data_IF_435458549690
#
_entry.id   IF_435458549690
#
_cell.length_a   1.000
_cell.length_b   1.000
_cell.length_c   1.000
_cell.angle_alpha   90.00
_cell.angle_beta   90.00
_cell.angle_gamma   90.00
#
_symmetry.space_group_name_H-M   'P 1'
#
loop_
_entity.id
_entity.type
_entity.pdbx_description
1 polymer ?
#
# COMPACT_ATOMS: atom_id res chain seq x y z
N UNK A 1 -15.68 15.91 30.96
CA UNK A 1 -15.55 16.59 29.43
C UNK A 1 -17.43 16.67 29.73
N UNK A 2 -17.53 17.45 29.55
CA UNK A 2 -19.14 18.12 29.66
C UNK A 2 -19.79 19.60 29.51
N UNK A 3 -20.05 19.32 28.17
CA UNK A 3 -19.52 20.84 27.35
C UNK A 3 -20.60 20.82 25.97
N UNK A 4 -21.82 19.35 26.00
CA UNK A 4 -22.35 19.23 24.86
C UNK A 4 -23.62 19.11 25.41
N UNK A 5 -24.30 18.66 26.38
CA UNK A 5 -25.90 18.15 27.06
C UNK A 5 -26.69 19.55 27.58
N UNK A 6 -26.95 20.31 26.51
CA UNK A 6 -28.31 21.16 26.88
C UNK A 6 -29.22 20.46 27.58
N UNK A 7 -29.06 20.76 29.42
CA UNK A 7 -29.93 20.21 30.39
C UNK A 7 -31.58 20.75 29.95
N UNK A 8 -31.73 21.93 28.75
CA UNK A 8 -32.99 22.46 28.64
C UNK A 8 -33.81 22.33 27.31
N UNK A 9 -33.11 21.31 26.91
CA UNK A 9 -34.03 20.76 25.65
C UNK A 9 -34.62 19.13 25.77
N UNK A 10 -34.88 18.90 27.20
CA UNK A 10 -35.76 17.77 27.56
C UNK A 10 -37.16 18.71 27.20
N UNK A 11 -38.09 17.77 26.45
CA UNK A 11 -39.14 18.06 26.01
C UNK A 11 -39.92 18.02 24.58
N UNK A 12 -38.97 17.62 23.07
CA UNK A 12 -39.50 17.67 22.09
C UNK A 12 -40.08 15.90 21.95
N UNK A 13 -41.57 16.30 21.58
CA UNK A 13 -42.11 14.56 21.49
C UNK A 13 -41.18 13.99 20.50
N UNK A 14 -40.34 14.31 19.23
CA UNK A 14 -39.39 13.28 19.10
C UNK A 14 -38.60 13.01 19.73
N UNK A 15 -37.83 13.92 20.53
CA UNK A 15 -36.97 13.07 21.53
C UNK A 15 -37.37 11.64 22.33
N UNK A 16 -38.70 12.29 22.74
CA UNK A 16 -39.18 10.89 23.82
C UNK A 16 -39.41 9.72 22.81
N UNK A 17 -40.20 10.36 21.44
CA UNK A 17 -40.42 9.03 20.69
C UNK A 17 -39.54 8.03 20.01
N UNK A 18 -38.11 9.01 20.04
CA UNK A 18 -37.02 8.37 20.00
C UNK A 18 -36.31 7.69 20.88
N UNK A 19 -36.40 8.26 22.00
CA UNK A 19 -35.83 7.28 22.92
C UNK A 19 -36.46 6.33 23.68
N UNK A 20 -38.08 6.21 23.25
CA UNK A 20 -39.22 4.81 23.69
C UNK A 20 -39.09 4.05 22.48
N UNK A 21 -38.11 4.26 21.07
CA UNK A 21 -38.06 3.14 20.19
C UNK A 21 -36.71 3.00 19.67
N UNK A 22 -35.88 3.29 20.69
CA UNK A 22 -34.37 3.27 20.40
C UNK A 22 -34.23 2.33 19.70
N UNK A 23 -34.46 1.03 20.31
CA UNK A 23 -33.66 -0.33 20.08
C UNK A 23 -34.39 -0.61 18.66
N UNK A 24 -35.46 -0.27 18.66
CA UNK A 24 -36.24 -0.51 17.00
C UNK A 24 -35.80 0.20 16.33
N UNK A 25 -35.94 0.99 16.24
CA UNK A 25 -35.31 2.36 15.48
C UNK A 25 -33.08 1.76 14.93
N UNK A 26 -32.91 1.46 16.06
CA UNK A 26 -31.41 1.10 15.45
C UNK A 26 -31.59 0.05 14.98
N UNK A 27 -31.97 -1.03 14.97
CA UNK A 27 -31.66 -2.10 14.19
C UNK A 27 -32.49 -2.07 12.97
N UNK A 28 -33.78 -1.07 12.81
CA UNK A 28 -33.44 -0.80 11.28
C UNK A 28 -32.80 -0.28 10.69
N UNK A 29 -32.43 1.05 11.33
CA UNK A 29 -31.55 2.14 10.38
C UNK A 29 -29.74 0.84 10.30
N UNK A 30 -29.85 -0.05 10.96
CA UNK A 30 -28.43 -1.10 10.66
C UNK A 30 -29.10 -2.08 9.49
N UNK A 31 -30.17 -2.78 9.17
CA UNK A 31 -31.26 -3.15 8.40
C UNK A 31 -30.61 -2.47 6.92
N UNK A 32 -31.02 -0.98 6.96
CA UNK A 32 -31.13 -0.51 5.77
C UNK A 32 -29.76 0.09 5.52
N UNK A 33 -29.00 0.16 6.67
CA UNK A 33 -27.10 0.47 6.49
C UNK A 33 -26.55 -0.62 5.79
N UNK A 34 -26.92 -1.81 5.80
CA UNK A 34 -26.67 -2.62 5.46
C UNK A 34 -26.92 -3.55 4.15
N UNK A 35 -28.61 -2.80 4.19
CA UNK A 35 -28.82 -3.59 2.23
C UNK A 35 -28.03 -2.20 1.55
N UNK A 36 -28.14 -0.58 1.88
CA UNK A 36 -27.46 0.17 0.95
C UNK A 36 -26.09 -0.07 0.79
N UNK A 37 -25.00 -0.97 1.50
CA UNK A 37 -23.73 -1.35 1.43
C UNK A 37 -23.66 -1.97 0.36
N UNK A 38 -24.53 -3.28 0.90
CA UNK A 38 -25.07 -4.47 -0.53
C UNK A 38 -25.21 -3.90 -1.76
N UNK A 39 -26.08 -2.43 -1.61
CA UNK A 39 -26.42 -1.99 -2.74
C UNK A 39 -25.39 -0.99 -3.51
N UNK A 40 -24.46 -0.59 -2.73
CA UNK A 40 -23.09 0.01 -3.03
C UNK A 40 -22.23 -0.93 -4.51
N UNK A 41 -22.72 -1.99 -4.29
CA UNK A 41 -21.82 -2.52 -5.14
C UNK A 41 -22.60 -2.75 -6.87
N UNK A 42 -23.72 -2.24 -6.51
CA UNK A 42 -24.36 -2.00 -8.04
C UNK A 42 -23.85 -0.77 -8.93
N UNK A 43 -23.75 -0.63 -10.17
CA UNK A 43 -23.11 -0.32 -11.10
C UNK A 43 -23.51 1.48 -11.16
N UNK A 44 -25.34 1.32 -10.79
CA UNK A 44 -25.55 2.86 -10.90
C UNK A 44 -25.56 3.37 -9.77
N UNK A 45 -24.86 2.93 -8.57
CA UNK A 45 -24.57 3.84 -7.31
C UNK A 45 -22.42 4.02 -7.40
N UNK A 46 -21.93 3.42 -8.36
CA UNK A 46 -20.36 3.34 -8.44
C UNK A 46 -19.91 4.54 -9.23
N UNK A 47 -19.17 4.94 -8.68
CA UNK A 47 -18.28 5.98 -10.28
C UNK A 47 -17.48 4.99 -10.68
N UNK A 48 -17.34 5.69 -11.97
CA UNK A 48 -16.32 4.77 -12.99
C UNK A 48 -14.97 5.86 -12.68
N UNK A 49 -13.83 4.92 -13.29
CA UNK A 49 -12.24 5.44 -11.86
C UNK A 49 -12.02 6.62 -13.14
N UNK A 50 -11.71 7.60 -12.83
CA UNK A 50 -11.24 9.00 -13.40
C UNK A 50 -9.41 9.45 -13.14
N UNK A 51 -8.85 10.08 -13.32
CA UNK A 51 -7.95 10.56 -13.22
C UNK A 51 -7.74 12.18 -12.64
N UNK A 52 -7.67 12.33 -11.55
CA UNK A 52 -7.59 13.67 -10.89
C UNK A 52 -6.31 14.58 -11.00
N UNK A 53 -5.66 13.94 -11.42
CA UNK A 53 -4.28 14.57 -11.71
C UNK A 53 -3.80 14.67 -12.86
N UNK A 54 -3.82 16.19 -14.37
CA UNK A 54 -4.24 15.95 -14.93
C UNK A 54 -2.59 15.40 -15.69
N UNK A 55 -1.81 15.70 -14.81
CA UNK A 55 -0.32 16.00 -15.10
C UNK A 55 0.54 14.43 -15.36
N UNK A 56 -0.38 13.44 -15.24
CA UNK A 56 -0.29 11.65 -15.30
C UNK A 56 -0.54 11.45 -16.16
N UNK A 57 -0.69 12.24 -17.53
CA UNK A 57 -1.41 11.97 -18.77
C UNK A 57 -0.95 10.11 -19.35
N UNK A 58 -1.30 9.53 -18.64
CA UNK A 58 -1.54 7.89 -18.91
C UNK A 58 -1.70 7.31 -20.43
N UNK A 59 -0.62 7.49 -20.87
CA UNK A 59 -0.38 6.55 -22.06
C UNK A 59 -0.17 7.14 -23.49
N UNK A 60 -0.16 8.81 -22.96
CA UNK A 60 0.33 9.82 -24.00
C UNK A 60 1.38 9.61 -24.67
N UNK A 61 2.37 8.81 -24.05
CA UNK A 61 3.64 8.44 -24.61
C UNK A 61 3.25 6.88 -24.88
N UNK A 62 4.25 6.36 -25.50
CA UNK A 62 4.21 4.72 -26.15
C UNK A 62 5.85 4.24 -25.46
N UNK A 63 5.65 3.03 -24.74
CA UNK A 63 6.38 2.47 -24.49
C UNK A 63 7.68 2.19 -25.46
N UNK A 64 8.99 2.04 -25.19
CA UNK A 64 10.23 2.39 -26.18
C UNK A 64 10.88 0.81 -25.84
N UNK A 65 10.82 0.25 -24.44
CA UNK A 65 10.98 -1.00 -23.78
C UNK A 65 10.74 -2.28 -24.51
N UNK A 66 12.11 -2.49 -25.13
CA UNK A 66 12.38 -3.75 -25.59
C UNK A 66 13.01 -4.30 -25.28
N UNK A 67 13.43 -4.76 -24.06
CA UNK A 67 14.64 -5.22 -22.99
C UNK A 67 14.01 -6.65 -22.83
N UNK A 68 13.70 -7.45 -23.32
CA UNK A 68 13.06 -8.53 -22.98
C UNK A 68 14.30 -9.81 -22.97
N UNK A 69 15.10 -9.95 -24.09
CA UNK A 69 16.28 -10.43 -24.11
C UNK A 69 17.53 -10.19 -23.40
N UNK A 70 17.74 -8.82 -22.87
CA UNK A 70 18.42 -8.25 -21.74
C UNK A 70 17.95 -8.73 -20.21
N UNK A 71 16.29 -8.89 -20.12
CA UNK A 71 15.87 -9.56 -18.51
C UNK A 71 16.24 -10.91 -18.79
N UNK A 72 16.17 -11.92 -20.06
CA UNK A 72 16.39 -12.72 -19.57
C UNK A 72 17.90 -13.32 -19.54
N UNK A 73 18.79 -12.83 -20.07
CA UNK A 73 20.05 -12.97 -19.69
C UNK A 73 20.25 -12.79 -18.28
N UNK A 74 19.99 -11.72 -17.74
CA UNK A 74 19.90 -11.19 -16.16
C UNK A 74 19.55 -12.54 -15.22
N UNK A 75 17.79 -13.01 -15.75
CA UNK A 75 17.67 -14.12 -15.16
C UNK A 75 18.53 -15.30 -14.89
N UNK A 76 19.04 -15.80 -16.29
CA UNK A 76 19.79 -16.36 -16.51
C UNK A 76 21.16 -16.49 -15.78
N UNK A 77 21.97 -15.23 -15.84
CA UNK A 77 23.04 -15.00 -14.57
C UNK A 77 22.41 -14.95 -13.23
N UNK A 78 22.03 -14.65 -12.61
CA UNK A 78 21.18 -14.72 -11.76
C UNK A 78 21.17 -15.75 -11.07
N UNK A 79 19.80 -16.74 -11.37
CA UNK A 79 19.24 -17.92 -11.48
C UNK A 79 21.32 -19.24 -10.84
N UNK A 80 21.78 -18.83 -12.15
CA UNK A 80 23.76 -19.29 -11.97
C UNK A 80 24.01 -18.94 -10.54
N UNK A 81 24.10 -18.07 -10.42
CA UNK A 81 24.60 -17.46 -8.77
C UNK A 81 23.59 -17.93 -7.95
N UNK A 82 22.16 -18.20 -7.99
CA UNK A 82 21.63 -18.90 -6.88
C UNK A 82 21.73 -19.90 -6.68
N UNK A 83 21.82 -20.32 -7.91
CA UNK A 83 22.20 -22.21 -7.43
C UNK A 83 23.78 -22.21 -6.88
N UNK A 84 24.85 -21.66 -7.19
CA UNK A 84 25.97 -21.85 -6.00
C UNK A 84 25.95 -21.27 -5.14
N UNK A 85 24.94 -20.10 -4.47
CA UNK A 85 24.91 -19.71 -2.99
C UNK A 85 23.63 -20.11 -2.92
N UNK A 86 22.77 -20.98 -2.49
CA UNK A 86 21.46 -21.32 -2.63
C UNK A 86 20.64 -20.30 -0.99
N UNK A 87 21.77 -20.29 -0.12
CA UNK A 87 20.95 -19.59 1.03
C UNK A 87 21.22 -18.14 1.37
N UNK A 88 22.02 -17.36 0.61
CA UNK A 88 21.99 -15.80 0.52
C UNK A 88 21.80 -15.24 -0.37
N UNK A 89 21.15 -13.72 -0.52
CA UNK A 89 21.65 -12.84 -1.36
C UNK A 89 22.51 -13.11 -2.77
N UNK A 90 22.44 -12.57 -3.79
CA UNK A 90 24.22 -12.52 -3.96
C UNK A 90 24.64 -10.87 -4.45
N UNK A 91 25.03 -10.63 -3.33
CA UNK A 91 25.47 -8.92 -2.99
C UNK A 91 25.77 -8.67 -3.49
N UNK A 92 27.50 -9.25 -3.98
CA UNK A 92 28.47 -8.98 -4.61
C UNK A 92 27.79 -8.80 -6.11
N UNK A 93 26.77 -9.77 -6.64
CA UNK A 93 26.65 -9.91 -7.91
C UNK A 93 25.51 -8.41 -8.44
N UNK A 94 24.65 -8.23 -7.77
CA UNK A 94 23.88 -7.02 -7.63
C UNK A 94 24.75 -5.79 -7.79
N UNK A 95 25.42 -5.47 -6.69
CA UNK A 95 26.27 -4.62 -6.80
C UNK A 95 27.34 -4.26 -7.60
N UNK A 96 27.83 -5.29 -8.21
CA UNK A 96 28.91 -5.13 -9.45
C UNK A 96 27.89 -4.80 -10.66
N UNK A 97 26.81 -5.81 -10.57
CA UNK A 97 25.96 -5.49 -12.05
C UNK A 97 25.19 -4.25 -11.76
N UNK A 98 24.60 -3.55 -10.84
CA UNK A 98 24.40 -2.06 -10.72
C UNK A 98 25.06 -0.84 -10.97
N UNK A 99 26.48 -1.41 -10.74
CA UNK A 99 27.61 -0.79 -10.96
C UNK A 99 27.72 -0.35 -12.63
N UNK A 100 27.86 -1.66 -13.11
CA UNK A 100 28.22 -2.03 -14.90
C UNK A 100 26.85 -1.10 -15.60
N UNK A 101 25.72 -1.01 -15.09
CA UNK A 101 24.65 -0.60 -15.67
C UNK A 101 25.04 1.30 -15.18
N UNK A 102 25.71 1.89 -14.96
CA UNK A 102 25.96 3.18 -14.58
C UNK A 102 25.27 3.60 -13.64
N UNK A 103 24.65 2.68 -12.38
CA UNK A 103 23.95 3.48 -11.64
C UNK A 103 24.85 3.67 -10.17
N UNK A 104 24.73 4.73 -9.58
CA UNK A 104 25.52 5.16 -7.95
C UNK A 104 24.54 3.62 -7.03
N UNK A 105 25.98 2.21 -6.92
CA UNK A 105 25.84 1.39 -6.21
C UNK A 105 26.16 1.44 -4.55
N UNK A 106 24.73 0.83 -3.75
CA UNK A 106 25.29 0.81 -2.62
C UNK A 106 24.95 -0.32 -1.93
N UNK A 107 25.40 -0.54 -0.21
CA UNK A 107 24.98 -1.69 -0.11
C UNK A 107 24.37 -1.03 1.84
N UNK A 108 23.58 -1.36 2.70
CA UNK A 108 22.56 -1.34 3.65
C UNK A 108 22.64 -2.16 4.41
N UNK A 109 23.56 -2.32 5.73
CA UNK A 109 23.42 -3.26 6.79
C UNK A 109 22.28 -2.92 7.67
N UNK A 110 21.36 -3.80 8.04
CA UNK A 110 20.72 -3.82 9.20
C UNK A 110 20.57 -5.32 9.63
N UNK A 111 20.62 -4.58 11.70
CA UNK A 111 19.95 -5.99 12.60
C UNK A 111 18.89 -5.93 12.88
N UNK A 112 17.91 -7.50 13.33
CA UNK A 112 17.13 -7.26 13.50
C UNK A 112 17.40 -7.96 15.11
N UNK A 113 17.28 -7.19 16.20
CA UNK A 113 16.84 -8.37 17.70
C UNK A 113 15.78 -8.66 17.85
N UNK A 114 15.51 -10.02 18.11
CA UNK A 114 14.55 -10.61 17.85
C UNK A 114 13.57 -10.55 19.82
N UNK A 115 12.35 -9.91 19.94
CA UNK A 115 12.15 -9.34 21.01
C UNK A 115 11.54 -10.63 22.17
N UNK A 116 11.00 -11.81 21.25
CA UNK A 116 10.45 -12.97 22.42
C UNK A 116 11.88 -14.32 22.34
N UNK A 117 13.12 -14.25 22.25
CA UNK A 117 14.17 -14.68 22.13
C UNK A 117 15.09 -14.26 22.58
N UNK A 118 16.07 -14.01 24.08
CA UNK A 118 17.06 -13.26 24.28
C UNK A 118 18.44 -13.74 23.90
N UNK A 119 18.72 -13.01 23.24
CA UNK A 119 19.93 -12.60 22.66
C UNK A 119 20.08 -13.51 21.18
N UNK A 120 18.78 -13.60 19.99
CA UNK A 120 19.04 -14.05 19.10
C UNK A 120 18.53 -12.71 17.95
N UNK A 121 19.98 -12.22 17.11
CA UNK A 121 19.92 -11.16 16.47
C UNK A 121 20.06 -12.12 15.21
N UNK A 122 19.40 -11.13 13.75
CA UNK A 122 19.58 -11.45 12.81
C UNK A 122 20.20 -10.23 11.86
N UNK A 123 21.05 -10.75 11.49
CA UNK A 123 21.38 -9.82 9.83
C UNK A 123 20.97 -9.61 8.82
N UNK A 124 20.99 -8.41 8.51
CA UNK A 124 20.38 -8.74 6.77
C UNK A 124 21.12 -7.67 5.71
N UNK A 125 21.33 -7.60 4.55
CA UNK A 125 21.82 -6.70 3.46
C UNK A 125 21.14 -6.25 2.43
N UNK A 126 20.66 -5.01 2.26
CA UNK A 126 20.38 -4.74 1.09
C UNK A 126 20.67 -3.76 -0.04
N UNK A 127 20.74 -3.95 -1.07
CA UNK A 127 21.30 -3.64 -2.20
C UNK A 127 20.24 -2.28 -2.79
N UNK A 128 20.87 -1.33 -3.48
CA UNK A 128 20.23 -0.52 -3.96
C UNK A 128 21.20 0.60 -5.24
N UNK A 129 20.69 0.84 -5.96
CA UNK A 129 21.22 1.81 -7.51
C UNK A 129 20.64 2.91 -7.62
N UNK A 130 21.07 4.37 -7.06
CA UNK A 130 20.50 5.67 -7.86
C UNK A 130 20.60 5.77 -9.14
N UNK A 131 19.68 5.79 -9.82
CA UNK A 131 20.08 6.23 -11.43
C UNK A 131 19.61 8.20 -11.58
N UNK A 132 20.49 9.15 -11.21
CA UNK A 132 20.50 10.35 -10.95
C UNK A 132 20.26 10.89 -12.50
N UNK A 133 18.89 11.64 -11.97
CA UNK A 133 18.42 12.32 -13.70
C UNK A 133 19.57 13.51 -13.91
N UNK A 134 19.21 13.40 -15.39
CA UNK A 134 20.06 14.42 -16.26
C UNK A 134 18.87 15.64 -16.48
N UNK A 135 18.10 15.70 -16.37
CA UNK A 135 17.39 16.61 -16.69
C UNK A 135 16.85 17.81 -15.40
N UNK A 136 17.40 17.15 -13.99
CA UNK A 136 16.35 17.55 -12.56
C UNK A 136 17.61 17.76 -12.25
N UNK A 137 17.36 18.83 -11.26
CA UNK A 137 18.03 18.50 -9.93
C UNK A 137 18.44 17.62 -8.66
N UNK A 138 18.06 16.54 -9.05
CA UNK A 138 18.14 15.41 -7.89
C UNK A 138 17.53 15.55 -6.88
N UNK A 139 16.05 16.57 -6.21
CA UNK A 139 15.44 17.09 -5.76
C UNK A 139 14.27 16.05 -5.34
N UNK A 140 13.34 15.33 -5.98
CA UNK A 140 12.71 14.41 -6.20
C UNK A 140 13.46 12.67 -6.80
N UNK A 141 12.72 11.85 -5.73
CA UNK A 141 12.68 10.22 -6.62
C UNK A 141 11.59 9.40 -6.50
N UNK A 142 11.64 8.48 -7.55
CA UNK A 142 10.82 7.16 -7.73
C UNK A 142 11.59 5.87 -7.24
N UNK A 143 11.13 5.43 -6.43
CA UNK A 143 11.17 3.81 -6.11
C UNK A 143 10.95 2.33 -6.59
N UNK A 144 11.77 2.27 -7.52
CA UNK A 144 11.09 0.58 -7.89
C UNK A 144 11.98 -0.58 -7.06
N UNK A 145 10.92 -1.27 -6.72
CA UNK A 145 11.25 -2.00 -5.68
C UNK A 145 11.16 -3.63 -5.84
N UNK A 146 12.09 -4.62 -5.49
CA UNK A 146 12.14 -5.80 -5.95
C UNK A 146 12.60 -6.86 -4.32
N UNK A 147 11.64 -7.37 -4.06
CA UNK A 147 12.46 -8.49 -2.94
C UNK A 147 12.93 -9.67 -3.23
N UNK A 148 14.23 -9.86 -2.76
CA UNK A 148 14.83 -10.85 -3.14
C UNK A 148 14.35 -12.44 -2.07
N UNK A 149 14.20 -13.15 -2.71
CA UNK A 149 13.63 -14.64 -2.42
C UNK A 149 14.42 -15.91 -2.59
N UNK A 150 15.09 -16.09 -1.27
CA UNK A 150 15.98 -17.41 -2.21
C UNK A 150 15.19 -18.68 -2.31
N UNK A 151 15.63 -19.64 -2.83
CA UNK A 151 15.20 -21.20 -3.29
C UNK A 151 14.47 -22.00 -1.71
N UNK A 152 15.37 -21.89 -0.88
CA UNK A 152 14.87 -22.37 0.52
C UNK A 152 13.72 -21.45 1.30
N UNK A 153 13.12 -19.85 0.58
CA UNK A 153 12.29 -19.42 1.35
C UNK A 153 11.05 -20.34 1.01
N UNK A 154 10.37 -20.18 2.23
CA UNK A 154 8.69 -20.65 1.95
C UNK A 154 7.92 -19.72 0.71
N UNK A 155 8.53 -18.80 0.44
CA UNK A 155 7.61 -17.78 -0.45
C UNK A 155 7.84 -17.97 -1.68
N UNK A 156 7.41 -17.80 -2.93
CA UNK A 156 7.26 -18.09 -4.10
C UNK A 156 8.56 -17.25 -4.79
N UNK A 157 9.76 -17.45 -5.21
CA UNK A 157 10.75 -17.22 -5.87
C UNK A 157 10.16 -15.86 -6.38
N UNK A 158 11.46 -14.50 -6.98
CA UNK A 158 10.89 -13.55 -7.22
C UNK A 158 12.44 -12.83 -8.01
N UNK A 159 12.95 -14.04 -8.95
CA UNK A 159 14.13 -13.56 -9.76
C UNK A 159 14.25 -12.87 -11.00
N UNK A 160 12.74 -13.40 -11.79
CA UNK A 160 12.43 -12.80 -13.05
C UNK A 160 12.08 -11.13 -12.77
N UNK A 161 11.35 -10.32 -11.37
CA UNK A 161 11.22 -9.51 -10.92
C UNK A 161 12.58 -8.39 -11.45
N UNK A 162 13.19 -9.32 -10.18
CA UNK A 162 14.76 -8.35 -10.32
C UNK A 162 15.54 -8.32 -11.57
N UNK A 163 15.69 -9.62 -12.42
CA UNK A 163 15.81 -9.73 -13.95
C UNK A 163 15.36 -8.26 -14.13
N UNK A 164 13.68 -8.48 -14.67
CA UNK A 164 13.14 -6.93 -15.62
C UNK A 164 13.25 -5.74 -14.55
N UNK A 165 13.86 -5.76 -13.29
CA UNK A 165 13.87 -4.34 -12.74
C UNK A 165 15.76 -3.82 -13.46
N UNK A 166 16.84 -4.80 -13.39
CA UNK A 166 18.20 -4.59 -14.22
C UNK A 166 17.90 -4.14 -15.52
N UNK A 167 16.95 -4.53 -16.26
CA UNK A 167 16.72 -4.42 -17.61
C UNK A 167 16.02 -3.38 -17.92
N UNK A 168 15.07 -2.91 -16.99
CA UNK A 168 14.80 -1.62 -16.94
C UNK A 168 15.46 -0.26 -16.70
N UNK A 169 16.80 -0.46 -15.38
CA UNK A 169 17.42 0.61 -15.49
C UNK A 169 18.61 0.45 -16.02
N UNK A 170 18.93 -0.51 -17.06
CA UNK A 170 19.85 -0.86 -18.19
C UNK A 170 19.15 0.39 -19.50
N UNK A 171 17.76 -0.23 -19.32
CA UNK A 171 17.44 0.83 -20.38
C UNK A 171 16.93 2.34 -19.97
N UNK A 172 16.77 2.69 -18.55
CA UNK A 172 16.66 4.41 -18.38
C UNK A 172 18.03 4.70 -17.85
N UNK A 173 19.04 4.10 -17.99
CA UNK A 173 20.65 4.94 -17.92
C UNK A 173 20.39 5.43 -19.03
N UNK A 174 19.92 4.78 -20.90
CA UNK A 174 20.31 5.42 -22.01
C UNK A 174 19.35 6.32 -22.24
N UNK A 175 18.56 6.84 -21.52
CA UNK A 175 17.58 7.83 -21.76
C UNK A 175 17.83 8.94 -21.03
N UNK A 176 17.36 10.05 -21.30
CA UNK A 176 17.95 11.51 -21.42
C UNK A 176 16.54 12.29 -20.78
N UNK A 177 15.50 11.99 -20.56
CA UNK A 177 14.32 12.51 -20.52
C UNK A 177 13.56 12.29 -18.87
N UNK A 178 14.52 11.72 -18.05
CA UNK A 178 14.16 11.57 -16.38
C UNK A 178 14.55 13.29 -15.95
N UNK A 179 13.45 13.69 -15.19
CA UNK A 179 13.62 14.60 -14.77
C UNK A 179 13.59 14.30 -12.99
N UNK A 180 13.32 12.78 -12.52
CA UNK A 180 13.45 12.78 -11.10
C UNK A 180 14.62 11.41 -11.01
N UNK A 181 15.14 11.29 -9.47
CA UNK A 181 16.14 10.05 -9.85
C UNK A 181 14.96 9.03 -9.38
N UNK A 182 15.85 7.68 -9.98
CA UNK A 182 15.43 6.27 -9.98
C UNK A 182 16.16 5.53 -8.94
N UNK A 183 15.69 5.09 -7.78
CA UNK A 183 16.04 4.58 -6.67
C UNK A 183 15.82 3.22 -7.42
N UNK A 184 16.71 1.85 -7.74
CA UNK A 184 16.03 0.73 -7.36
C UNK A 184 16.63 -0.52 -6.52
N UNK A 185 15.74 -0.93 -5.98
CA UNK A 185 16.20 -1.81 -4.19
C UNK A 185 15.75 -2.66 -4.36
N UNK A 186 17.08 -3.29 -3.75
CA UNK A 186 16.43 -4.85 -4.10
C UNK A 186 16.37 -5.51 -2.39
N UNK A 187 15.77 -5.91 -1.93
CA UNK A 187 15.93 -6.04 -0.43
C UNK A 187 15.64 -7.41 0.14
N UNK A 188 16.66 -7.88 1.08
CA UNK A 188 16.84 -9.11 1.71
C UNK A 188 15.74 -8.94 2.80
N UNK A 189 15.14 -10.24 3.23
CA UNK A 189 14.09 -10.55 4.09
C UNK A 189 12.81 -9.24 3.58
N UNK A 190 12.26 -9.32 2.73
CA UNK A 190 11.34 -8.78 2.11
C UNK A 190 11.07 -7.77 2.69
N UNK A 191 9.92 -7.38 4.43
CA UNK A 191 9.25 -6.33 4.86
C UNK A 191 10.66 -5.56 5.79
N UNK A 192 11.01 -6.81 6.40
CA UNK A 192 12.22 -6.34 6.81
C UNK A 192 13.52 -5.15 6.83
N UNK A 193 13.82 -5.92 5.42
CA UNK A 193 14.98 -5.16 5.09
C UNK A 193 14.05 -3.66 4.38
N UNK A 194 13.03 -3.54 3.88
CA UNK A 194 12.36 -2.77 3.51
C UNK A 194 12.29 -1.56 4.63
N UNK A 195 11.25 -1.98 5.76
CA UNK A 195 11.83 -0.81 6.81
C UNK A 195 12.55 -0.49 7.73
N UNK A 196 13.84 -0.80 7.48
CA UNK A 196 14.97 -0.81 7.58
C UNK A 196 16.12 0.21 6.75
N UNK A 197 15.35 -0.06 5.63
CA UNK A 197 15.83 0.75 4.55
C UNK A 197 15.06 2.59 4.62
N UNK A 198 13.96 2.20 5.08
CA UNK A 198 12.45 3.32 4.85
C UNK A 198 13.60 4.28 6.19
N UNK A 199 13.28 3.50 7.40
CA UNK A 199 13.98 4.09 8.20
C UNK A 199 15.31 5.03 8.35
N UNK A 200 15.96 4.06 7.64
CA UNK A 200 17.27 4.99 7.53
C UNK A 200 17.22 5.96 6.48
N UNK A 201 16.14 5.81 5.70
CA UNK A 201 16.08 6.95 4.60
C UNK A 201 15.54 8.41 5.08
N UNK A 202 14.65 8.11 5.80
CA UNK A 202 14.01 9.14 6.69
C UNK A 202 14.78 9.63 7.59
N UNK A 203 15.77 8.87 8.13
CA UNK A 203 16.85 9.60 9.50
C UNK A 203 15.71 9.13 10.54
N UNK A 204 15.01 8.36 10.83
CA UNK A 204 14.38 7.92 12.32
C UNK A 204 14.97 7.43 13.30
N UNK A 205 14.67 8.66 14.49
CA UNK A 205 15.46 8.16 15.63
C UNK A 205 15.27 6.33 16.29
N UNK A 206 16.47 6.01 16.29
CA UNK A 206 16.63 4.84 17.01
C UNK A 206 15.60 4.56 18.41
N UNK A 207 14.78 3.32 18.44
CA UNK A 207 13.84 3.38 19.72
C UNK A 207 14.39 2.86 20.77
N UNK A 208 14.27 3.06 21.70
CA UNK A 208 14.89 2.50 23.03
C UNK A 208 14.51 1.40 23.66
N UNK A 209 14.34 0.22 24.09
CA UNK A 209 15.11 -0.24 23.18
C UNK A 209 14.97 -0.57 21.82
N UNK A 210 16.23 -0.95 20.56
CA UNK A 210 15.80 -0.77 19.42
C UNK A 210 15.31 -2.20 18.69
N UNK A 211 14.47 -2.48 18.12
CA UNK A 211 14.18 -4.15 17.91
C UNK A 211 14.81 -4.13 16.49
N UNK A 212 14.95 -2.97 15.97
CA UNK A 212 15.57 -3.05 14.31
C UNK A 212 16.41 -1.76 14.48
N UNK A 213 18.15 -2.38 14.24
CA UNK A 213 18.66 -1.51 14.16
C UNK A 213 19.28 -0.96 12.49
N UNK A 214 18.41 -0.43 11.96
CA UNK A 214 18.59 -0.09 10.70
C UNK A 214 19.23 1.00 9.82
N UNK A 215 20.55 0.76 10.87
CA UNK A 215 21.81 1.48 10.25
C UNK A 215 22.23 2.64 9.66
N UNK A 216 22.78 2.95 8.79
CA UNK A 216 23.41 4.12 8.19
C UNK A 216 23.28 3.68 6.83
N UNK A 217 22.20 5.27 5.88
CA UNK A 217 22.78 4.88 4.17
C UNK A 217 24.08 5.71 4.20
N UNK A 218 24.96 5.40 3.18
CA UNK A 218 26.03 6.23 2.31
C UNK A 218 25.34 7.01 1.82
N UNK A 219 24.51 6.97 0.74
CA UNK A 219 23.70 8.01 0.14
C UNK A 219 22.16 7.65 0.00
N UNK A 220 21.40 9.28 -0.12
CA UNK A 220 20.38 9.44 -0.55
C UNK A 220 19.94 10.08 -1.56
N UNK A 221 18.78 10.08 -2.36
CA UNK A 221 18.32 10.71 -3.46
C UNK A 221 17.27 11.96 -2.91
N UNK A 222 17.26 12.78 -3.53
CA UNK A 222 15.62 13.52 -2.75
C UNK A 222 14.42 12.82 -2.60
N UNK A 223 13.68 13.27 -2.01
CA UNK A 223 12.42 12.81 -1.37
C UNK A 223 11.62 12.28 -2.12
N UNK A 224 11.34 11.01 -1.83
CA UNK A 224 10.47 9.63 -2.48
C UNK A 224 9.20 10.41 -2.88
N UNK A 225 8.67 10.01 -4.19
CA UNK A 225 7.09 10.71 -4.78
C UNK A 225 6.18 9.58 -4.25
N UNK A 226 6.66 8.59 -5.24
CA UNK A 226 6.01 7.35 -5.30
C UNK A 226 7.04 6.22 -5.46
N UNK A 227 6.45 4.66 -5.04
CA UNK A 227 7.27 3.77 -5.05
C UNK A 227 6.06 2.55 -5.65
N UNK A 228 7.11 1.85 -6.87
CA UNK A 228 6.38 0.61 -7.34
C UNK A 228 7.14 -0.91 -6.82
N UNK A 229 6.52 -1.92 -6.41
CA UNK A 229 6.76 -3.15 -5.65
C UNK A 229 6.69 -4.18 -6.63
N UNK A 230 7.61 -4.61 -6.97
CA UNK A 230 7.69 -5.78 -8.20
C UNK A 230 7.63 -7.67 -7.67
N UNK A 231 6.69 -8.23 -7.56
CA UNK A 231 6.05 -9.32 -7.57
C UNK A 231 6.31 -10.41 -8.39
N UNK A 232 7.22 -11.05 -9.33
CA UNK A 232 7.34 -11.50 -10.53
C UNK A 232 7.59 -12.49 -10.32
N UNK A 233 6.86 -13.60 -9.78
CA UNK A 233 7.54 -15.25 -9.80
C UNK A 233 8.15 -15.91 -11.13
N UNK A 234 7.54 -15.61 -12.45
CA UNK A 234 7.92 -16.46 -13.78
C UNK A 234 7.75 -15.26 -14.56
N UNK A 235 8.30 -15.79 -15.67
CA UNK A 235 9.05 -15.05 -16.42
C UNK A 235 7.37 -14.48 -17.80
N UNK A 236 6.96 -15.94 -17.26
CA UNK A 236 5.55 -15.64 -18.18
C UNK A 236 3.95 -15.57 -17.23
N UNK A 237 3.52 -14.73 -17.51
CA UNK A 237 2.42 -14.60 -16.53
C UNK A 237 1.00 -14.68 -16.89
N UNK A 238 -0.30 -15.16 -16.10
CA UNK A 238 -1.30 -15.02 -16.87
C UNK A 238 -1.97 -13.67 -16.60
N UNK A 239 -2.09 -13.01 -15.85
CA UNK A 239 -2.78 -11.57 -15.02
C UNK A 239 -1.52 -11.04 -14.51
N UNK A 240 -2.03 -10.21 -13.92
CA UNK A 240 -1.24 -8.87 -13.52
C UNK A 240 -2.32 -8.32 -12.12
N UNK A 241 -2.15 -9.15 -11.25
CA UNK A 241 -2.90 -8.71 -9.79
C UNK A 241 -1.94 -7.09 -8.92
N UNK A 242 -2.72 -6.28 -9.20
CA UNK A 242 -2.54 -4.53 -8.89
C UNK A 242 -3.09 -4.87 -7.27
N UNK A 243 -1.87 -5.20 -6.14
CA UNK A 243 -1.87 -4.72 -4.82
C UNK A 243 -1.86 -3.78 -4.42
N UNK A 244 -2.88 -3.01 -3.52
CA UNK A 244 -2.62 -1.90 -2.65
C UNK A 244 -2.65 -1.54 -1.56
N UNK A 245 -3.07 -2.82 -0.39
CA UNK A 245 -3.50 -2.97 0.52
C UNK A 245 -2.36 -2.43 1.46
N UNK A 246 -2.42 -1.34 2.68
CA UNK A 246 -1.48 -1.21 3.15
C UNK A 246 -1.68 -1.14 4.46
N UNK A 247 -1.02 -1.25 5.78
CA UNK A 247 -0.61 -1.05 7.03
C UNK A 247 -1.63 -0.58 7.94
N UNK A 248 -2.55 -1.00 8.47
CA UNK A 248 -3.77 -0.53 9.29
C UNK A 248 -4.80 0.15 8.15
N UNK A 249 -4.58 -0.59 7.00
CA UNK A 249 -5.83 -0.04 6.15
C UNK A 249 -5.33 1.00 5.46
N UNK A 250 -4.09 1.66 5.39
CA UNK A 250 -4.37 2.78 4.45
C UNK A 250 -3.85 2.51 2.96
N UNK A 251 -4.20 3.38 1.88
CA UNK A 251 -4.17 2.78 0.76
C UNK A 251 -3.59 4.46 -0.01
N UNK A 252 -2.98 3.91 -1.04
CA UNK A 252 -2.32 4.91 -1.94
C UNK A 252 -3.37 5.78 -2.71
N UNK A 253 -3.02 7.00 -3.36
CA UNK A 253 -3.62 7.41 -4.11
C UNK A 253 -4.12 6.55 -5.39
N UNK A 254 -5.52 6.61 -5.20
CA UNK A 254 -6.46 5.88 -5.80
C UNK A 254 -6.08 5.91 -8.02
N UNK A 255 -5.25 7.78 -8.03
CA UNK A 255 -5.02 7.67 -9.32
C UNK A 255 -3.90 6.70 -9.59
N UNK A 256 -2.66 6.25 -8.64
CA UNK A 256 -1.66 5.76 -9.24
C UNK A 256 -2.15 4.37 -9.51
N UNK A 257 -2.90 3.67 -9.03
CA UNK A 257 -3.76 2.33 -9.16
C UNK A 257 -4.36 2.34 -10.55
N UNK A 258 -5.36 3.27 -10.73
CA UNK A 258 -6.06 3.53 -12.30
C UNK A 258 -4.64 3.60 -12.87
N UNK A 259 -3.78 3.99 -12.62
CA UNK A 259 -2.33 4.46 -14.04
C UNK A 259 -2.11 2.99 -14.29
N UNK A 260 -1.99 2.29 -12.95
CA UNK A 260 -1.32 1.13 -13.53
C UNK A 260 -2.70 0.24 -14.39
N UNK A 261 -3.51 0.11 -14.07
CA UNK A 261 -4.98 -0.33 -14.78
C UNK A 261 -5.02 0.10 -16.01
N UNK A 262 -4.94 1.18 -16.32
CA UNK A 262 -4.92 2.13 -17.29
C UNK A 262 -3.75 1.06 -18.28
N UNK A 263 -2.20 1.47 -17.81
CA UNK A 263 -1.45 1.26 -18.55
C UNK A 263 -1.38 -0.82 -19.13
N UNK A 264 -2.04 -1.23 -17.87
CA UNK A 264 -2.09 -2.85 -18.28
C UNK A 264 -3.00 -2.95 -19.16
N UNK A 265 -4.43 -2.35 -19.67
CA UNK A 265 -5.22 -2.85 -20.46
C UNK A 265 -4.50 -2.28 -21.40
N UNK A 266 -4.05 -1.12 -21.53
CA UNK A 266 -3.07 -0.65 -23.22
C UNK A 266 -2.11 -1.47 -23.38
N UNK A 267 -1.39 -2.00 -22.57
CA UNK A 267 -0.33 -3.14 -23.31
C UNK A 267 -0.60 -4.55 -23.85
N UNK A 268 -2.11 -4.73 -23.34
CA UNK A 268 -3.39 -5.84 -23.78
C UNK A 268 -2.62 -7.09 -22.41
N UNK A 269 -2.39 -6.31 -21.49
CA UNK A 269 -1.92 -7.82 -20.14
C UNK A 269 -3.24 -7.73 -18.99
N UNK A 270 -3.57 -9.00 -19.12
CA UNK A 270 -4.85 -8.93 -18.25
C UNK A 270 -4.10 -8.55 -16.39
N UNK A 271 -5.24 -7.55 -16.37
CA UNK A 271 -4.77 -7.17 -14.72
C UNK A 271 -6.32 -7.48 -14.05
N UNK A 272 -6.08 -7.41 -12.93
CA UNK A 272 -6.91 -7.82 -11.69
C UNK A 272 -7.11 -7.10 -10.87
N UNK A 273 -7.90 -6.61 -9.49
CA UNK A 273 -8.21 -6.65 -8.11
C UNK A 273 -8.20 -8.08 -7.56
N UNK A 274 -7.59 -7.77 -6.21
CA UNK A 274 -7.37 -9.27 -5.72
C UNK A 274 -7.65 -10.63 -6.50
N UNK A 275 -6.92 -10.77 -7.61
CA UNK A 275 -6.63 -11.84 -8.54
C UNK A 275 -8.46 -12.44 -9.09
N UNK A 276 -9.45 -11.37 -9.20
CA UNK A 276 -10.28 -11.43 -10.18
C UNK A 276 -10.67 -10.44 -10.89
N UNK A 277 -10.66 -10.93 -12.11
CA UNK A 277 -11.07 -10.04 -13.34
C UNK A 277 -12.18 -9.75 -13.10
N UNK A 278 -12.22 -8.26 -14.17
CA UNK A 278 -13.56 -7.84 -14.01
C UNK A 278 -14.30 -8.67 -14.90
N UNK A 279 -16.04 -8.74 -14.78
CA UNK A 279 -17.27 -9.78 -14.94
C UNK A 279 -17.57 -8.85 -16.16
N UNK A 280 -17.21 -9.60 -17.51
CA UNK A 280 -17.72 -9.34 -19.08
C UNK A 280 -19.07 -8.75 -19.18
N UNK A 281 -19.96 -8.86 -17.87
CA UNK A 281 -21.47 -8.66 -18.25
C UNK A 281 -21.43 -7.45 -16.88
N UNK A 282 -20.88 -6.34 -16.57
CA UNK A 282 -21.33 -6.17 -14.75
C UNK A 282 -22.51 -5.69 -14.79
N UNK A 283 -23.19 -5.41 -15.41
CA UNK A 283 -24.96 -5.04 -15.13
C UNK A 283 -25.87 -6.70 -14.90
N UNK A 284 -25.43 -7.46 -15.33
CA UNK A 284 -26.50 -8.39 -14.82
C UNK A 284 -25.92 -9.24 -13.37
N UNK A 285 -27.00 -9.50 -12.87
CA UNK A 285 -27.28 -10.20 -11.23
C UNK A 285 -26.15 -10.72 -10.93
N UNK A 286 -25.41 -11.59 -11.99
CA UNK A 286 -24.06 -12.20 -11.75
C UNK A 286 -23.30 -11.78 -11.62
N UNK A 287 -23.07 -10.30 -12.41
CA UNK A 287 -22.04 -9.22 -12.25
C UNK A 287 -22.28 -8.75 -11.23
N UNK A 288 -23.24 -8.05 -10.50
CA UNK A 288 -23.59 -7.18 -9.71
C UNK A 288 -22.94 -8.38 -8.20
N UNK A 289 -23.72 -9.67 -8.30
CA UNK A 289 -22.41 -10.65 -7.25
C UNK A 289 -21.37 -11.05 -7.21
N UNK A 290 -20.97 -11.33 -8.22
CA UNK A 290 -18.95 -10.96 -8.82
C UNK A 290 -18.66 -9.95 -8.46
N UNK A 291 -19.13 -8.24 -8.20
CA UNK A 291 -18.28 -7.46 -7.76
C UNK A 291 -18.65 -7.27 -5.97
N UNK A 292 -19.73 -7.97 -5.60
CA UNK A 292 -20.23 -7.63 -4.42
C UNK A 292 -18.83 -8.61 -3.30
N UNK A 293 -18.91 -10.04 -3.94
CA UNK A 293 -18.17 -10.45 -3.50
C UNK A 293 -16.15 -9.74 -3.74
N UNK A 294 -15.65 -9.32 -4.71
CA UNK A 294 -14.60 -8.59 -4.78
C UNK A 294 -14.23 -7.57 -3.74
N UNK A 295 -16.05 -6.77 -3.90
CA UNK A 295 -15.72 -5.26 -2.45
C UNK A 295 -15.57 -6.26 -0.93
N UNK A 296 -16.38 -7.20 -0.91
CA UNK A 296 -16.63 -7.83 0.36
C UNK A 296 -14.77 -8.51 0.88
N UNK A 297 -14.16 -8.89 -0.34
CA UNK A 297 -13.25 -9.66 -0.28
C UNK A 297 -11.30 -8.48 0.06
N UNK A 298 -11.77 -7.45 -0.87
CA UNK A 298 -11.14 -6.36 -0.04
C UNK A 298 -11.13 -5.90 1.19
N UNK A 299 -12.51 -5.54 1.28
CA UNK A 299 -12.56 -5.40 2.70
C UNK A 299 -11.84 -6.07 3.91
N UNK A 300 -12.43 -7.39 3.15
CA UNK A 300 -11.89 -8.21 4.33
C UNK A 300 -10.82 -8.63 4.68
N UNK A 301 -9.64 -8.35 3.83
CA UNK A 301 -8.46 -8.23 3.94
C UNK A 301 -7.68 -7.00 4.08
N UNK A 302 -8.56 -5.81 3.94
CA UNK A 302 -8.07 -4.39 4.59
C UNK A 302 -8.33 -4.26 6.07
N UNK A 303 -9.04 -4.80 6.31
CA UNK A 303 -9.47 -5.15 7.78
C UNK A 303 -8.74 -5.63 8.88
N UNK A 304 -8.10 -6.74 7.97
CA UNK A 304 -7.05 -7.57 9.21
C UNK A 304 -5.70 -6.45 8.97
N UNK A 305 -5.77 -5.11 8.43
CA UNK A 305 -4.49 -4.22 8.99
C UNK A 305 -3.46 -4.84 8.31
N UNK A 306 -3.24 -6.20 7.63
CA UNK A 306 -2.10 -6.56 7.01
C UNK A 306 -1.28 -6.15 5.55
N UNK A 307 -0.56 -5.59 5.33
CA UNK A 307 -0.12 -4.91 4.09
C UNK A 307 -0.50 -6.48 3.21
N UNK A 308 -0.48 -5.97 1.81
CA UNK A 308 -0.52 -7.16 0.83
C UNK A 308 0.55 -7.32 0.03
N UNK A 309 1.93 -6.48 0.61
CA UNK A 309 3.14 -6.45 -0.11
C UNK A 309 4.17 -5.51 0.49
N UNK A 310 4.81 -5.38 0.20
CA UNK A 310 6.00 -4.60 0.51
C UNK A 310 5.83 -3.04 0.34
N UNK A 311 4.88 -2.48 -0.30
CA UNK A 311 4.52 -0.89 -0.94
C UNK A 311 3.46 -0.47 0.25
N UNK A 312 2.91 -1.49 1.42
CA UNK A 312 2.37 -1.09 2.68
C UNK A 312 3.23 -0.39 3.61
N UNK A 313 4.39 -0.62 3.53
CA UNK A 313 5.11 0.38 4.48
C UNK A 313 5.70 1.53 4.10
N UNK A 314 5.56 2.22 2.86
CA UNK A 314 6.00 3.49 1.97
C UNK A 314 4.11 4.28 2.80
N UNK A 315 2.96 3.70 2.42
CA UNK A 315 2.06 4.60 3.27
C UNK A 315 2.31 5.34 4.33
N UNK A 316 3.66 4.91 5.40
CA UNK A 316 3.56 5.24 6.91
C UNK A 316 4.75 6.37 6.98
N UNK A 317 4.88 6.68 5.47
CA UNK A 317 5.52 7.98 5.47
C UNK A 317 5.12 8.88 4.45
N UNK A 318 3.79 8.72 4.18
CA UNK A 318 3.09 9.36 3.02
C UNK A 318 3.37 9.21 1.55
N UNK A 319 3.85 7.93 1.82
CA UNK A 319 4.47 8.15 0.08
C UNK A 319 3.60 7.11 -0.17
N UNK A 320 2.93 7.59 -1.68
CA UNK A 320 1.97 6.39 -2.79
C UNK A 320 3.10 4.84 -2.78
N UNK A 321 2.29 4.13 -2.98
CA UNK A 321 2.64 3.17 -3.49
C UNK A 321 2.19 1.74 -3.83
N UNK A 322 2.40 1.24 -4.74
CA UNK A 322 1.52 0.10 -5.15
C UNK A 322 2.37 -1.39 -5.66
N UNK A 323 1.65 -2.33 -5.26
CA UNK A 323 2.55 -3.70 -5.63
C UNK A 323 1.83 -4.23 -6.78
N UNK A 324 2.91 -4.41 -7.87
CA UNK A 324 2.51 -5.16 -9.05
C UNK A 324 3.00 -6.54 -9.14
N UNK A 325 1.83 -7.25 -8.91
CA UNK A 325 1.89 -8.70 -8.90
C UNK A 325 1.85 -9.36 -10.06
N UNK A 326 2.72 -10.33 -10.31
CA UNK A 326 2.58 -11.35 -11.97
C UNK A 326 2.11 -12.65 -11.20
N UNK A 327 1.05 -13.12 -11.33
CA UNK A 327 -0.03 -14.87 -11.49
C UNK A 327 -0.16 -15.60 -12.62
N UNK A 328 0.23 -16.78 -12.23
CA UNK A 328 0.13 -17.46 -12.82
C UNK A 328 -1.25 -18.41 -12.39
N UNK A 329 -2.14 -18.38 -13.50
CA UNK A 329 -3.55 -19.28 -13.04
C UNK A 329 -3.12 -20.66 -14.52
N UNK A 330 -3.33 -22.15 -13.95
CA UNK A 330 -3.37 -23.04 -14.44
C UNK A 330 -3.83 -23.09 -16.21
N UNK A 331 -4.71 -22.48 -15.94
CA UNK A 331 -5.59 -22.19 -17.32
C UNK A 331 -4.95 -21.96 -18.71
N UNK A 332 -4.58 -23.38 -19.73
CA UNK A 332 -4.26 -23.37 -20.68
C UNK A 332 -4.30 -22.97 -21.66
N UNK A 333 -5.00 -21.37 -21.61
CA UNK A 333 -5.50 -21.19 -23.13
C UNK A 333 -5.72 -19.79 -22.73
N UNK A 334 -5.48 -18.79 -21.84
CA UNK A 334 -5.61 -17.62 -21.88
C UNK A 334 -4.20 -16.55 -22.00
N UNK A 335 -4.05 -15.62 -22.54
CA UNK A 335 -2.99 -15.25 -23.31
C UNK A 335 -2.15 -14.83 -22.22
N UNK A 336 -1.08 -15.29 -22.79
CA UNK A 336 0.47 -15.14 -21.39
C UNK A 336 0.75 -13.37 -21.45
N UNK A 337 1.08 -13.13 -20.49
CA UNK A 337 1.56 -11.79 -20.58
C UNK A 337 3.27 -11.96 -20.33
N UNK A 338 4.22 -11.58 -21.15
CA UNK A 338 5.88 -11.59 -21.25
C UNK A 338 6.38 -10.24 -20.37
N UNK A 339 7.93 -10.56 -19.75
CA UNK A 339 8.47 -9.97 -19.26
C UNK A 339 8.61 -8.46 -19.92
N UNK A 340 8.39 -8.33 -21.68
CA UNK A 340 8.68 -7.15 -22.17
C UNK A 340 6.69 -6.56 -21.89
N UNK A 341 6.08 -6.67 -21.51
CA UNK A 341 4.55 -6.45 -21.89
C UNK A 341 4.81 -5.93 -20.01
N UNK A 342 5.35 -6.37 -19.18
CA UNK A 342 5.46 -5.86 -18.15
C UNK A 342 6.38 -4.84 -17.87
N UNK A 343 7.72 -4.69 -18.74
CA UNK A 343 8.65 -3.25 -19.04
C UNK A 343 8.12 -3.08 -18.89
N UNK A 344 7.13 -2.54 -20.29
CA UNK A 344 6.25 -1.24 -21.14
C UNK A 344 5.27 -0.68 -19.98
N UNK A 345 4.62 -1.24 -19.21
CA UNK A 345 3.52 -1.25 -18.13
C UNK A 345 4.41 -0.31 -17.10
N UNK A 346 5.84 -1.14 -16.54
CA UNK A 346 6.69 0.15 -15.17
C UNK A 346 7.37 0.86 -16.04
N UNK A 347 7.69 0.97 -17.08
CA UNK A 347 7.99 2.07 -18.01
C UNK A 347 7.36 3.36 -18.18
N UNK A 348 5.79 2.90 -19.07
CA UNK A 348 5.12 3.78 -18.77
C UNK A 348 4.54 4.53 -16.97
N UNK A 349 4.46 3.71 -16.47
CA UNK A 349 4.63 4.12 -14.98
C UNK A 349 5.36 5.20 -14.46
N UNK A 350 6.35 5.06 -14.83
CA UNK A 350 7.95 5.56 -14.31
C UNK A 350 7.98 6.93 -14.75
N UNK A 351 7.29 6.79 -16.47
CA UNK A 351 6.88 8.14 -17.38
C UNK A 351 6.36 8.96 -16.68
N UNK A 352 5.15 8.09 -16.11
CA UNK A 352 4.06 9.20 -16.27
C UNK A 352 3.89 9.59 -14.54
N UNK A 353 4.67 8.99 -13.85
CA UNK A 353 5.38 9.28 -12.48
C UNK A 353 6.34 10.83 -12.15
N UNK A 354 7.12 10.40 -13.69
CA UNK A 354 8.37 11.63 -13.96
C UNK A 354 7.98 12.89 -14.25
N UNK A 355 6.23 12.66 -14.76
CA UNK A 355 5.72 14.17 -14.91
C UNK A 355 5.12 14.78 -14.13
N UNK A 356 4.80 14.25 -12.99
CA UNK A 356 4.08 14.72 -11.77
C UNK A 356 5.17 16.11 -11.09
N UNK A 357 4.53 16.88 -11.15
CA UNK A 357 5.15 18.21 -10.42
C UNK A 357 5.34 18.62 -9.00
N UNK A 358 4.19 17.63 -8.29
CA UNK A 358 4.09 17.83 -6.93
C UNK A 358 3.69 16.62 -6.63
N UNK A 359 3.69 16.07 -5.09
CA UNK A 359 3.20 15.02 -4.40
C UNK A 359 1.61 14.78 -4.87
N UNK A 360 0.47 13.87 -4.61
CA UNK A 360 -0.08 12.90 -4.58
C UNK A 360 -1.03 13.92 -3.58
N UNK A 361 -2.03 14.96 -4.20
CA UNK A 361 -2.86 15.59 -3.24
C UNK A 361 -4.13 15.88 -3.62
N UNK A 362 -4.53 15.16 -5.00
CA UNK A 362 -6.22 15.87 -5.88
C UNK A 362 -6.73 14.88 -5.75
N UNK A 363 -6.47 13.66 -5.77
CA UNK A 363 -7.69 12.54 -5.58
C UNK A 363 -7.48 11.98 -3.65
N UNK A 364 -8.37 10.67 -3.94
CA UNK A 364 -9.07 10.05 -2.44
C UNK A 364 -7.89 9.44 -2.00
N UNK A 365 -7.91 9.01 -0.73
CA UNK A 365 -6.81 8.19 0.01
C UNK A 365 -7.89 6.95 0.14
N UNK A 366 -9.43 7.17 0.52
CA UNK A 366 -9.94 6.18 1.02
C UNK A 366 -10.92 5.67 0.08
N UNK A 367 -11.13 5.05 -0.24
CA UNK A 367 -11.87 4.35 -1.80
C UNK A 367 -12.12 2.32 -1.51
N UNK A 368 -13.28 2.08 -2.20
CA UNK A 368 -13.22 0.56 -2.65
C UNK A 368 -13.38 0.47 -3.71
N UNK A 369 -12.60 -0.77 -4.31
CA UNK A 369 -12.82 -1.20 -5.25
C UNK A 369 -13.43 -2.32 -5.99
N UNK A 370 -15.19 -2.35 -6.32
CA UNK A 370 -15.58 -3.41 -6.76
C UNK A 370 -15.00 -4.08 -7.92
N UNK A 371 -14.54 -3.53 -8.77
CA UNK A 371 -13.87 -3.26 -10.15
C UNK A 371 -12.69 -3.03 -10.53
N UNK A 372 -12.00 -3.35 -11.94
CA UNK A 372 -10.41 -2.17 -11.91
C UNK A 372 -10.75 -1.44 -12.60
N UNK A 373 -12.13 -0.78 -13.44
CA UNK A 373 -12.77 0.08 -14.25
C UNK A 373 -13.78 1.03 -13.10
N UNK A 374 -14.00 0.79 -12.11
CA UNK A 374 -14.78 1.46 -11.05
C UNK A 374 -14.41 1.56 -9.39
N UNK A 375 -14.84 2.14 -9.05
CA UNK A 375 -14.36 2.92 -7.27
C UNK A 375 -15.63 3.57 -6.74
N UNK A 376 -15.85 3.51 -5.30
CA UNK A 376 -16.90 3.70 -4.08
C UNK A 376 -15.76 4.89 -3.50
N UNK A 377 -16.25 5.92 -3.68
CA UNK A 377 -15.54 7.09 -2.21
C UNK A 377 -16.49 6.78 -1.18
N UNK A 378 -15.82 6.87 0.18
CA UNK A 378 -16.05 6.85 1.22
C UNK A 378 -17.53 8.07 0.92
N UNK A 379 -17.33 9.17 0.76
CA UNK A 379 -18.50 9.81 0.48
C UNK A 379 -19.69 9.24 0.11
N UNK A 380 -19.52 8.17 -0.89
CA UNK A 380 -21.35 7.54 -1.39
C UNK A 380 -21.22 6.51 -0.18
N UNK A 381 -20.63 5.98 0.47
CA UNK A 381 -20.95 5.18 1.94
C UNK A 381 -21.47 5.65 2.61
N UNK A 382 -21.12 6.74 2.77
CA UNK A 382 -21.84 7.89 3.83
C UNK A 382 -22.69 8.50 3.58
N UNK A 383 -23.29 8.62 2.40
CA UNK A 383 -24.55 9.33 2.03
C UNK A 383 -25.40 8.27 1.46
N UNK A 384 -25.93 7.71 2.38
CA UNK A 384 -27.10 7.32 2.42
C UNK A 384 -27.97 8.22 1.88
N UNK A 385 -28.84 8.93 1.16
CA UNK A 385 -30.05 9.24 0.66
C UNK A 385 -30.82 9.11 1.58
N UNK A 386 -31.28 9.64 2.74
CA UNK A 386 -32.38 10.32 3.29
C UNK A 386 -33.39 10.57 2.35
N UNK A 387 -34.94 9.64 2.07
CA UNK A 387 -35.67 10.19 1.43
C UNK A 387 -36.43 11.53 2.39
N UNK A 388 -35.49 12.36 1.86
CA UNK A 388 -36.09 14.13 2.17
C UNK A 388 -36.36 14.54 3.70
N UNK A 389 -34.72 14.11 4.65
CA UNK A 389 -34.49 14.95 5.51
C UNK A 389 -33.04 15.36 5.45
N UNK A 390 -32.86 16.73 5.53
CA UNK A 390 -31.94 17.62 6.17
C UNK A 390 -31.99 17.21 7.51
N UNK A 391 -31.24 16.30 8.13
CA UNK A 391 -31.34 16.43 9.91
C UNK A 391 -30.24 15.33 10.53
N UNK A 392 -29.22 15.77 10.94
CA UNK A 392 -28.11 14.86 11.79
C UNK A 392 -26.80 14.26 10.72
N UNK A 393 -25.52 15.06 10.48
CA UNK A 393 -24.20 14.32 10.20
C UNK A 393 -23.89 13.36 11.69
N UNK A 394 -24.40 13.36 12.64
CA UNK A 394 -23.80 13.01 14.02
C UNK A 394 -23.94 11.68 14.33
N UNK A 395 -24.69 10.76 13.90
CA UNK A 395 -24.88 9.54 14.01
C UNK A 395 -24.22 8.48 13.19
N UNK A 396 -23.94 8.33 11.89
CA UNK A 396 -23.03 7.69 11.39
C UNK A 396 -21.83 7.97 11.40
N UNK A 397 -21.02 8.66 12.38
CA UNK A 397 -19.51 8.28 12.73
C UNK A 397 -19.59 7.45 14.19
N UNK A 398 -20.41 7.00 14.76
CA UNK A 398 -20.62 6.17 15.67
C UNK A 398 -20.31 4.42 15.53
N UNK A 399 -20.67 4.25 14.12
CA UNK A 399 -21.16 2.46 14.11
C UNK A 399 -19.77 2.27 12.94
N UNK A 400 -19.26 2.99 12.46
CA UNK A 400 -18.06 2.23 11.80
C UNK A 400 -16.58 2.31 13.19
N UNK A 401 -16.63 2.59 14.72
CA UNK A 401 -16.04 2.10 15.33
C UNK A 401 -16.30 0.62 15.68
N UNK A 402 -16.09 -0.15 15.09
CA UNK A 402 -15.96 -1.92 15.64
C UNK A 402 -14.82 -1.54 16.96
N UNK A 403 -15.35 -1.81 18.16
CA UNK A 403 -14.41 -2.22 19.18
C UNK A 403 -15.19 -1.82 20.60
N UNK A 404 -15.38 -2.93 21.02
CA UNK A 404 -16.09 -2.63 23.00
C UNK A 404 -16.20 -1.36 23.73
N UNK A 405 -16.52 -0.61 23.65
CA UNK A 405 -16.66 0.47 24.46
C UNK A 405 -16.41 -0.38 26.85
N UNK A 406 -15.15 -0.84 26.86
CA UNK A 406 -15.27 -0.32 28.57
C UNK A 406 -14.64 0.45 28.81
N UNK A 407 -15.24 1.16 29.83
CA UNK A 407 -15.01 2.43 30.52
C UNK A 407 -13.98 1.60 31.68
N UNK A 408 -13.29 2.87 31.85
CA UNK A 408 -12.21 3.36 33.10
C UNK A 408 -12.18 4.83 32.82
N UNK A 409 -11.94 5.57 34.12
CA UNK A 409 -12.01 7.02 34.13
C UNK A 409 -10.25 7.52 34.11
N UNK A 410 -9.77 8.38 33.87
CA UNK A 410 -8.84 9.44 33.33
C UNK A 410 -8.87 9.99 34.38
N UNK A 411 -7.25 9.97 35.86
CA UNK A 411 -6.89 11.48 36.14
C UNK A 411 -6.35 12.56 35.66
N UNK A 412 -6.49 13.92 36.11
CA UNK A 412 -6.60 15.14 35.52
C UNK A 412 -5.38 15.47 34.94
N UNK A 413 -4.98 16.31 33.95
CA UNK A 413 -4.30 17.03 33.21
C UNK A 413 -4.82 18.25 32.13
N UNK A 414 -4.20 19.51 32.26
CA UNK A 414 -5.00 20.32 31.65
C UNK A 414 -3.96 20.71 30.36
N UNK A 415 -5.56 21.10 29.12
CA UNK A 415 -5.02 22.27 28.53
C UNK A 415 -4.35 22.55 27.37
N UNK A 416 -4.51 22.29 25.83
CA UNK A 416 -4.88 23.00 24.76
C UNK A 416 -4.65 21.65 23.33
N UNK A 417 -5.38 22.94 22.53
CA UNK A 417 -6.25 22.04 21.18
C UNK A 417 -5.44 20.95 21.00
N UNK A 418 -5.98 20.03 21.03
CA UNK A 418 -5.95 18.78 20.09
C UNK A 418 -6.66 18.25 18.91
N UNK A 419 -5.88 18.51 17.71
CA UNK A 419 -6.83 17.64 16.74
C UNK A 419 -6.53 16.10 16.65
N UNK A 420 -6.95 15.70 17.80
CA UNK A 420 -7.05 14.33 18.15
C UNK A 420 -6.90 13.12 16.17
N UNK A 421 -6.02 12.36 15.77
CA UNK A 421 -5.23 11.78 15.05
C UNK A 421 -5.95 10.15 16.03
N UNK A 422 -6.80 9.48 15.32
CA UNK A 422 -6.89 8.14 16.27
C UNK A 422 -6.30 6.97 15.57
N UNK A 423 -5.48 6.41 16.07
CA UNK A 423 -4.62 5.12 15.54
C UNK A 423 -5.64 4.33 16.60
N UNK A 424 -5.90 3.05 15.57
CA UNK A 424 -6.09 1.79 16.08
C UNK A 424 -4.90 0.70 16.28
N UNK A 425 -5.15 0.61 17.60
CA UNK A 425 -3.61 -0.85 17.60
C UNK A 425 -4.90 -1.74 18.56
N UNK A 426 -4.43 -3.04 17.85
CA UNK A 426 -5.44 -3.90 18.56
C UNK A 426 -4.08 -4.78 19.21
N UNK A 427 -3.78 -4.98 20.42
CA UNK A 427 -3.14 -5.70 21.12
C UNK A 427 -3.71 -6.82 22.56
N UNK A 428 -3.03 -7.78 22.33
CA UNK A 428 -3.92 -9.09 23.61
C UNK A 428 -3.59 -8.86 24.90
N UNK A 429 -4.36 -9.43 25.70
CA UNK A 429 -4.89 -8.67 27.53
C UNK A 429 -3.46 -9.72 27.96
N UNK A 430 -2.40 -8.80 28.66
CA UNK A 430 -1.75 -9.66 29.59
C UNK A 430 -1.79 -8.65 31.18
N UNK A 431 -2.62 -9.41 32.41
CA UNK A 431 -2.75 -8.45 33.14
C UNK A 431 -1.47 -8.12 34.08
N UNK A 432 -1.30 -6.81 34.63
CA UNK A 432 -0.56 -6.46 35.25
C UNK A 432 -1.18 -5.51 36.90
N UNK A 433 0.27 -6.34 37.99
CA UNK A 433 -0.28 -5.99 39.27
C UNK A 433 -0.23 -4.32 39.82
N UNK A 434 -0.79 -4.56 40.86
CA UNK A 434 -1.08 -2.89 41.25
C UNK A 434 0.08 -2.35 41.92
N UNK A 435 -0.15 -0.76 41.48
CA UNK A 435 1.04 -0.13 41.83
C UNK A 435 0.96 0.45 43.69
N UNK A 436 2.37 0.42 44.26
CA UNK A 436 2.48 0.72 45.60
C UNK A 436 2.23 2.13 45.78
N UNK A 437 1.78 2.82 47.00
CA UNK A 437 0.92 3.09 47.86
C UNK A 437 2.55 4.56 47.97
N UNK A 438 2.14 5.58 47.47
CA UNK A 438 3.26 6.40 48.15
C UNK A 438 2.82 7.65 48.83
N UNK A 439 3.42 7.24 50.45
CA UNK A 439 3.23 8.50 51.30
C UNK A 439 3.84 9.80 51.19
N UNK A 440 3.05 11.07 51.50
CA UNK A 440 2.20 12.32 51.28
C UNK A 440 3.62 12.63 52.44
N UNK A 441 4.71 13.81 51.74
CA UNK A 441 5.36 14.45 53.10
C UNK A 441 4.80 15.49 53.82
N UNK A 442 4.63 15.42 55.30
CA UNK A 442 4.24 16.19 56.24
C UNK A 442 4.94 18.04 56.03
N UNK A 443 4.65 18.55 55.67
CA UNK A 443 5.29 20.43 56.44
C UNK A 443 5.14 20.26 57.78
N UNK A 444 6.36 20.30 58.52
CA UNK A 444 7.28 20.54 59.30
C UNK A 444 8.49 21.24 59.51
#
# INVERSE_FOLDING_TARGET
>A
MGLLTDPGMEGGWLSNVLLAHEKILSVLLYCVGAIWFLALAHNSMNHETYFSENALLPGLVHGEFMGEAKANRFLQELNKETEKYPSTMPHAWLQAKMTQLGLDTYTHNFTLHYPMAANKSFTGNNVYGILRAVRGSSSESIVLSAPYRAPRSPHLGNAPAIALMLALAHFFSEQLYWAKDIIFLVTEHEQLGMEAWLQSYHGSLPQSPPVLDFGKLIARAGPIQAAVNLEIPESFVSHVDIRYEGLNGQLPNLDLVNLLHRLCHRESVEHTVRNRADHRKPDTASGWLHQLHTLLSSIATQATGVPSGNHGLFHRYGISAVTVSGERVGRAGGRRATLLHLGRVLEGTCRSLNNLLERFHQSFFFYLLPATSRYISIGSVTSCPPPHCNLLPATTYCYISIGSVTSCPPPHCNLLPATTYCYISIGSVTSCPPPPVATSPQVL
#
